data_IF_910958032371
#
_entry.id   IF_910958032371
#
_cell.length_a   1.000
_cell.length_b   1.000
_cell.length_c   1.000
_cell.angle_alpha   90.00
_cell.angle_beta   90.00
_cell.angle_gamma   90.00
#
_symmetry.space_group_name_H-M   'P 1'
#
loop_
_entity.id
_entity.type
_entity.pdbx_description
1 polymer ?
#
# COMPACT_ATOMS: atom_id res chain seq x y z
N UNK A 1 -47.25 36.25 -16.66
CA UNK A 1 -46.38 34.69 -16.38
C UNK A 1 -45.58 34.47 -16.39
N UNK A 2 -44.04 35.63 -16.11
CA UNK A 2 -43.09 35.58 -15.50
C UNK A 2 -42.91 34.47 -14.74
N UNK A 3 -43.81 34.01 -13.90
CA UNK A 3 -43.38 33.07 -12.44
C UNK A 3 -42.86 31.74 -12.50
N UNK A 4 -43.55 31.14 -13.90
CA UNK A 4 -42.53 29.98 -14.23
C UNK A 4 -41.51 29.64 -15.35
N UNK A 5 -41.15 30.98 -15.58
CA UNK A 5 -40.03 31.00 -16.18
C UNK A 5 -38.70 31.11 -14.67
N UNK A 6 -38.75 31.26 -13.90
CA UNK A 6 -37.65 31.76 -12.90
C UNK A 6 -37.75 30.09 -11.92
N UNK A 7 -38.56 29.21 -11.97
CA UNK A 7 -38.42 28.20 -10.99
C UNK A 7 -37.95 26.73 -12.17
N UNK A 8 -38.16 26.80 -13.44
CA UNK A 8 -37.58 26.24 -14.10
C UNK A 8 -35.53 26.70 -14.26
N UNK A 9 -35.62 27.59 -14.21
CA UNK A 9 -33.92 28.26 -14.12
C UNK A 9 -33.24 27.58 -12.44
N UNK A 10 -33.87 27.79 -11.43
CA UNK A 10 -33.52 27.20 -10.43
C UNK A 10 -33.32 25.38 -10.27
N UNK A 11 -34.00 24.60 -11.19
CA UNK A 11 -33.72 23.49 -11.43
C UNK A 11 -32.96 22.48 -11.76
N UNK A 12 -32.45 23.34 -13.18
CA UNK A 12 -31.24 23.34 -13.56
C UNK A 12 -29.86 23.60 -13.19
N UNK A 13 -29.71 24.05 -12.10
CA UNK A 13 -28.23 24.64 -11.35
C UNK A 13 -28.14 23.99 -10.60
N UNK A 14 -28.36 22.35 -10.13
CA UNK A 14 -28.15 21.47 -8.78
C UNK A 14 -27.58 20.15 -9.67
N UNK A 15 -26.93 20.47 -10.34
CA UNK A 15 -26.66 18.63 -11.28
C UNK A 15 -25.27 18.79 -11.63
N UNK A 16 -24.86 19.97 -11.19
CA UNK A 16 -23.27 20.54 -11.60
C UNK A 16 -22.30 20.01 -10.35
N UNK A 17 -21.94 18.93 -10.15
CA UNK A 17 -20.98 18.44 -9.28
C UNK A 17 -20.59 17.19 -8.60
N UNK A 18 -20.84 15.98 -9.89
CA UNK A 18 -20.34 14.93 -8.83
C UNK A 18 -18.98 14.78 -10.12
N UNK A 19 -18.27 15.64 -9.92
CA UNK A 19 -16.69 15.21 -10.19
C UNK A 19 -16.25 14.02 -8.97
N UNK A 20 -16.47 12.98 -9.62
CA UNK A 20 -16.31 12.07 -8.78
C UNK A 20 -14.61 12.01 -8.14
N UNK A 21 -14.36 12.76 -7.90
CA UNK A 21 -12.96 12.46 -7.42
C UNK A 21 -12.41 11.38 -6.89
N UNK A 22 -11.54 10.94 -7.59
CA UNK A 22 -10.78 9.71 -7.45
C UNK A 22 -10.06 9.67 -5.83
N UNK A 23 -10.33 8.83 -5.31
CA UNK A 23 -10.08 8.45 -3.70
C UNK A 23 -8.94 7.66 -3.80
N UNK A 24 -7.62 7.89 -3.27
CA UNK A 24 -6.66 6.89 -3.54
C UNK A 24 -6.60 5.17 -2.98
N UNK A 25 -6.09 4.56 -3.37
CA UNK A 25 -6.39 3.15 -2.68
C UNK A 25 -5.22 3.12 -1.55
N UNK A 26 -5.67 2.68 -0.92
CA UNK A 26 -5.37 2.39 0.67
C UNK A 26 -4.39 1.12 0.96
N UNK A 27 -3.11 1.29 0.78
CA UNK A 27 -1.66 0.02 0.91
C UNK A 27 -1.79 0.27 2.30
N UNK A 28 -1.75 -0.93 3.16
CA UNK A 28 -0.92 -1.25 4.31
C UNK A 28 -0.18 -2.55 4.79
N UNK A 29 0.71 -2.74 5.51
CA UNK A 29 1.27 -3.81 5.51
C UNK A 29 0.71 -4.30 6.03
N UNK A 30 0.12 -5.99 5.82
CA UNK A 30 -0.72 -6.73 5.94
C UNK A 30 0.08 -8.08 7.17
N UNK A 31 1.52 -8.10 6.58
CA UNK A 31 2.13 -9.37 7.00
C UNK A 31 3.72 -9.56 6.66
N UNK A 32 4.48 -9.72 7.65
CA UNK A 32 6.15 -10.06 7.77
C UNK A 32 6.20 -11.66 7.80
N UNK A 33 7.02 -12.11 6.91
CA UNK A 33 7.38 -13.30 6.57
C UNK A 33 7.94 -13.54 7.57
N UNK A 34 8.60 -14.75 7.45
CA UNK A 34 10.05 -15.16 8.79
C UNK A 34 11.30 -14.88 8.33
N UNK A 35 11.99 -13.99 8.71
CA UNK A 35 13.18 -13.76 7.80
C UNK A 35 13.98 -15.22 7.34
N UNK A 36 14.75 -15.68 6.34
CA UNK A 36 15.12 -16.52 5.52
C UNK A 36 16.60 -15.81 5.96
N UNK A 37 17.37 -16.35 7.20
CA UNK A 37 18.94 -16.14 7.35
C UNK A 37 19.93 -16.98 6.35
N UNK A 38 20.53 -15.98 5.83
CA UNK A 38 21.87 -16.42 4.92
C UNK A 38 23.14 -16.12 5.80
N UNK A 39 24.57 -15.92 5.12
CA UNK A 39 25.71 -15.74 5.68
C UNK A 39 25.80 -14.12 5.58
N UNK A 40 25.60 -13.44 5.07
CA UNK A 40 25.88 -11.85 4.62
C UNK A 40 24.96 -11.21 5.19
N UNK A 41 23.10 -12.06 5.34
CA UNK A 41 22.05 -11.10 5.41
C UNK A 41 20.96 -11.84 5.68
N UNK A 42 19.53 -11.71 5.53
CA UNK A 42 18.57 -12.70 5.52
C UNK A 42 17.54 -12.08 4.48
N UNK A 43 17.02 -12.56 3.87
CA UNK A 43 15.60 -12.06 2.87
C UNK A 43 14.36 -12.47 3.78
N UNK A 44 13.52 -11.55 3.93
CA UNK A 44 12.40 -10.98 4.58
C UNK A 44 11.11 -10.39 3.36
N UNK A 45 10.00 -11.72 3.22
CA UNK A 45 8.73 -10.74 2.42
C UNK A 45 8.02 -10.56 3.06
N UNK A 46 7.28 -9.27 2.55
CA UNK A 46 6.45 -7.79 2.99
C UNK A 46 5.67 -8.57 2.07
N UNK A 47 4.02 -8.83 3.09
CA UNK A 47 2.78 -8.04 2.26
C UNK A 47 2.17 -7.45 2.44
N UNK A 48 1.64 -6.89 1.45
CA UNK A 48 1.10 -5.87 1.73
C UNK A 48 -0.84 -5.89 1.47
N UNK A 49 -1.48 -5.22 2.02
CA UNK A 49 -3.18 -5.53 1.48
C UNK A 49 -3.34 -4.13 0.85
N UNK A 50 -3.87 -4.30 -0.11
CA UNK A 50 -4.35 -2.63 -0.54
C UNK A 50 -5.89 -2.88 -1.20
N UNK A 51 -6.63 -1.80 -0.67
CA UNK A 51 -7.94 -1.70 -0.49
C UNK A 51 -8.31 -0.63 -1.64
N UNK A 52 -9.06 -0.95 -2.75
CA UNK A 52 -9.98 0.16 -3.21
C UNK A 52 -10.68 1.00 -2.64
N UNK A 53 -10.98 2.31 -2.57
CA UNK A 53 -12.29 2.77 -1.85
C UNK A 53 -13.48 3.18 -2.71
N UNK A 54 -13.03 2.59 -3.95
CA UNK A 54 -13.70 3.91 -5.91
C UNK A 54 -14.92 2.59 -5.68
N UNK A 55 -15.76 2.97 -6.92
CA UNK A 55 -16.86 2.38 -6.94
C UNK A 55 -16.38 1.47 -8.89
N UNK A 56 -14.65 1.70 -8.91
CA UNK A 56 -14.64 1.21 -10.56
C UNK A 56 -13.47 0.74 -9.88
N UNK A 57 -12.77 0.02 -11.20
CA UNK A 57 -11.68 -0.88 -11.03
C UNK A 57 -10.44 -0.02 -10.76
N UNK A 58 -9.24 0.11 -10.17
CA UNK A 58 -8.40 0.43 -9.98
C UNK A 58 -7.02 -0.98 -10.58
N UNK A 59 -6.16 -0.79 -11.55
CA UNK A 59 -4.58 -1.05 -11.75
C UNK A 59 -3.63 -0.35 -11.27
N UNK A 60 -3.20 -1.12 -9.89
CA UNK A 60 -1.58 -0.47 -9.45
C UNK A 60 -0.46 -1.34 -10.28
N UNK A 61 0.69 -0.55 -10.95
CA UNK A 61 1.20 -1.10 -11.76
C UNK A 61 2.49 -1.67 -11.17
N UNK A 62 3.01 -0.73 -10.01
CA UNK A 62 3.87 -0.57 -9.73
C UNK A 62 4.57 0.07 -8.02
N UNK A 63 4.59 -0.26 -7.10
CA UNK A 63 5.28 0.52 -6.03
C UNK A 63 6.56 0.63 -5.56
N UNK A 64 6.84 1.51 -4.99
CA UNK A 64 8.12 1.74 -4.37
C UNK A 64 8.05 1.91 -3.20
N UNK A 65 9.08 1.54 -2.30
CA UNK A 65 9.22 2.28 -0.71
C UNK A 65 10.44 1.69 0.06
N UNK A 66 10.04 2.54 1.03
CA UNK A 66 11.36 2.24 2.30
C UNK A 66 10.27 1.60 3.29
N UNK A 67 11.37 0.58 4.05
CA UNK A 67 10.92 -0.12 5.15
C UNK A 67 11.53 0.04 6.19
N UNK A 68 11.48 0.64 7.13
CA UNK A 68 11.44 0.97 8.52
C UNK A 68 10.85 -0.03 9.42
N UNK A 69 11.79 -1.08 10.26
CA UNK A 69 11.09 -1.73 11.26
C UNK A 69 12.24 -1.46 12.67
N UNK A 70 10.90 -1.48 13.80
CA UNK A 70 11.25 -0.92 15.17
C UNK A 70 11.97 0.33 15.06
N UNK A 71 11.38 1.69 14.20
CA UNK A 71 12.35 2.58 13.80
C UNK A 71 13.35 2.98 12.52
N UNK A 72 14.20 1.67 12.62
CA UNK A 72 15.41 1.61 11.82
C UNK A 72 15.07 1.40 10.18
N UNK A 73 15.67 2.82 9.38
CA UNK A 73 15.34 2.38 8.08
C UNK A 73 16.34 1.01 7.63
N UNK A 74 15.77 0.20 7.13
CA UNK A 74 16.12 -1.20 6.67
C UNK A 74 16.65 -1.02 5.17
N UNK A 75 16.00 -0.46 4.21
CA UNK A 75 16.08 -0.21 2.87
C UNK A 75 14.81 -0.26 2.19
N UNK A 76 15.08 0.05 0.97
CA UNK A 76 14.05 0.24 -0.14
C UNK A 76 13.28 -1.46 -0.49
N UNK A 77 12.59 -1.36 -0.90
CA UNK A 77 11.84 -1.99 -1.86
C UNK A 77 10.90 -2.04 -3.13
N UNK A 78 10.80 -2.91 -3.98
CA UNK A 78 9.89 -2.62 -5.45
C UNK A 78 9.50 -3.99 -6.01
N UNK A 79 8.43 -3.57 -5.82
CA UNK A 79 6.73 -4.16 -6.50
C UNK A 79 6.93 -3.98 -7.92
N UNK A 80 6.92 -4.85 -9.06
CA UNK A 80 6.45 -4.50 -10.45
C UNK A 80 5.25 -5.13 -11.08
N UNK A 81 4.77 -6.27 -9.75
CA UNK A 81 3.64 -6.81 -10.73
C UNK A 81 2.63 -5.95 -10.48
N UNK A 82 2.20 -6.31 -11.65
CA UNK A 82 0.76 -5.18 -11.81
C UNK A 82 -0.24 -6.28 -10.82
N UNK A 83 -1.17 -4.97 -9.91
CA UNK A 83 -2.37 -5.82 -9.47
C UNK A 83 -3.81 -5.07 -9.94
N UNK A 84 -4.82 -5.53 -10.40
CA UNK A 84 -6.09 -5.28 -10.41
C UNK A 84 -6.94 -5.34 -8.97
N UNK A 85 -7.37 -4.16 -9.03
CA UNK A 85 -8.41 -3.84 -7.45
C UNK A 85 -9.79 -3.87 -7.29
N UNK A 86 -10.37 -4.79 -7.81
CA UNK A 86 -11.98 -4.29 -7.47
C UNK A 86 -12.54 -3.22 -7.15
N UNK A 87 -13.66 -2.63 -7.72
CA UNK A 87 -14.75 -1.91 -7.21
C UNK A 87 -15.27 -2.36 -5.41
N UNK A 88 -14.74 -1.46 -4.75
CA UNK A 88 -14.66 -1.60 -3.25
C UNK A 88 -13.58 -2.82 -2.63
N UNK A 89 -13.35 -3.31 -3.37
CA UNK A 89 -12.52 -4.72 -3.17
C UNK A 89 -10.86 -4.94 -2.87
N UNK A 90 -10.54 -5.78 -2.35
CA UNK A 90 -9.13 -5.70 -1.73
C UNK A 90 -8.02 -7.05 -2.62
N UNK A 91 -6.86 -6.59 -2.68
CA UNK A 91 -5.77 -7.28 -3.24
C UNK A 91 -4.87 -7.03 -2.33
N UNK A 92 -3.96 -8.10 -2.57
CA UNK A 92 -2.72 -8.63 -1.98
C UNK A 92 -1.57 -8.67 -3.25
N UNK A 93 -0.43 -8.29 -2.78
CA UNK A 93 0.80 -7.52 -3.22
C UNK A 93 2.12 -8.46 -2.08
N UNK A 94 2.86 -8.83 -2.61
CA UNK A 94 4.05 -9.62 -1.86
C UNK A 94 5.80 -9.01 -2.17
N UNK A 95 6.40 -8.09 -2.01
CA UNK A 95 7.46 -8.00 -2.13
C UNK A 95 8.59 -8.72 -1.04
N UNK A 96 9.91 -9.56 -2.37
CA UNK A 96 11.18 -9.77 -1.23
C UNK A 96 11.82 -8.63 -0.82
N UNK A 97 12.59 -8.84 0.19
CA UNK A 97 13.27 -7.58 0.71
C UNK A 97 14.91 -8.10 1.47
N UNK A 98 15.95 -8.03 1.08
CA UNK A 98 17.36 -8.44 1.19
C UNK A 98 17.63 -7.30 2.07
N UNK A 99 18.20 -7.99 3.53
CA UNK A 99 18.17 -7.12 4.66
C UNK A 99 20.39 -8.17 4.43
N UNK A 100 20.86 -6.37 4.45
CA UNK A 100 22.43 -7.13 5.02
C UNK A 100 22.34 -6.28 6.44
N UNK A 101 23.61 -7.87 7.14
CA UNK A 101 23.87 -7.53 8.31
C UNK A 101 25.04 -6.21 8.53
N UNK A 102 25.71 -5.95 7.37
CA UNK A 102 26.38 -5.20 8.01
C UNK A 102 25.97 -3.68 7.66
N UNK A 103 25.24 -3.72 6.76
CA UNK A 103 24.53 -2.18 6.68
C UNK A 103 23.64 -1.91 7.48
N UNK A 104 22.65 -2.79 8.06
CA UNK A 104 21.74 -2.90 9.26
C UNK A 104 21.91 -3.72 10.51
N UNK A 105 22.96 -3.69 11.45
CA UNK A 105 23.57 -4.82 12.55
C UNK A 105 22.04 -4.84 13.36
N UNK A 106 21.89 -3.08 13.47
CA UNK A 106 20.71 -2.77 14.75
C UNK A 106 19.25 -3.17 14.74
N UNK A 107 19.04 -3.05 13.01
CA UNK A 107 18.05 -3.75 13.00
C UNK A 107 17.47 -5.43 13.00
N UNK A 108 18.48 -5.91 12.47
CA UNK A 108 18.83 -7.47 12.38
C UNK A 108 18.77 -8.17 13.90
N UNK A 109 19.59 -7.65 15.12
CA UNK A 109 19.37 -8.15 15.90
C UNK A 109 18.08 -7.36 17.03
N UNK A 110 17.35 -6.34 16.64
CA UNK A 110 16.24 -6.16 17.05
C UNK A 110 14.69 -6.99 16.60
N UNK A 111 15.14 -7.54 15.22
CA UNK A 111 14.44 -8.29 14.71
C UNK A 111 14.01 -10.12 15.35
N UNK A 112 15.53 -9.95 15.66
CA UNK A 112 16.07 -11.57 16.03
C UNK A 112 15.67 -11.50 17.60
N UNK A 113 15.62 -10.39 18.34
CA UNK A 113 14.82 -10.53 19.72
C UNK A 113 14.09 -10.14 20.36
N UNK A 114 13.02 -9.92 19.20
CA UNK A 114 11.58 -9.60 19.24
C UNK A 114 10.16 -10.13 18.39
N UNK A 115 9.43 -10.86 19.34
CA UNK A 115 8.24 -11.65 18.81
C UNK A 115 7.85 -10.29 17.75
N UNK A 116 7.46 -9.13 18.10
CA UNK A 116 6.80 -8.37 17.60
C UNK A 116 7.62 -7.49 16.54
N UNK A 117 6.89 -6.65 15.74
CA UNK A 117 8.22 -5.43 15.28
C UNK A 117 7.06 -4.61 14.29
N UNK A 118 7.48 -3.18 15.00
CA UNK A 118 6.43 -1.91 14.40
C UNK A 118 7.57 -2.11 12.98
N UNK A 119 7.12 -2.00 11.93
CA UNK A 119 7.13 -1.87 10.32
C UNK A 119 6.12 -0.82 10.25
N UNK A 120 7.23 -0.35 9.94
CA UNK A 120 6.64 1.26 8.98
C UNK A 120 6.89 1.37 7.48
N UNK A 121 6.00 1.77 6.51
CA UNK A 121 7.03 1.94 4.69
C UNK A 121 6.42 3.32 4.54
N UNK A 122 6.85 3.65 3.92
CA UNK A 122 6.62 5.30 3.30
C UNK A 122 6.99 4.97 1.44
N UNK A 123 6.56 5.60 0.88
CA UNK A 123 6.45 5.06 -0.55
C UNK A 123 6.05 5.87 -0.97
N UNK A 124 5.58 5.09 -2.58
CA UNK A 124 4.90 5.56 -3.85
C UNK A 124 3.90 4.74 -4.56
N UNK A 125 3.37 4.83 -5.02
CA UNK A 125 2.54 3.39 -6.07
C UNK A 125 2.37 4.42 -7.25
N UNK A 126 1.97 3.62 -8.61
CA UNK A 126 1.69 4.18 -9.63
C UNK A 126 0.22 3.33 -9.90
N UNK A 127 -0.93 4.41 -10.01
CA UNK A 127 -2.17 3.50 -10.42
C UNK A 127 -2.94 4.31 -11.57
N UNK A 128 -3.71 3.49 -12.13
CA UNK A 128 -4.43 3.96 -13.36
C UNK A 128 -6.09 3.51 -12.94
N UNK A 129 -6.87 3.85 -13.51
CA UNK A 129 -8.69 3.62 -14.05
C UNK A 129 -8.32 2.91 -15.51
N UNK A 130 -9.10 1.87 -15.47
CA UNK A 130 -9.13 1.55 -16.65
C UNK A 130 -9.43 2.59 -18.25
N UNK A 131 -8.38 2.79 -19.08
CA UNK A 131 -8.65 3.90 -20.12
C UNK A 131 -8.41 4.92 -19.36
N UNK A 132 -7.70 5.09 -18.22
CA UNK A 132 -7.09 6.39 -17.58
C UNK A 132 -5.96 6.68 -17.66
N UNK A 133 -5.41 7.47 -17.54
CA UNK A 133 -3.57 8.26 -17.48
C UNK A 133 -3.63 7.53 -15.85
N UNK A 134 -2.12 7.37 -16.06
CA UNK A 134 -0.96 6.75 -14.88
C UNK A 134 -0.77 7.81 -13.74
N UNK A 135 -1.68 7.88 -12.35
CA UNK A 135 -1.29 8.30 -11.44
C UNK A 135 -0.58 8.47 -10.47
N UNK A 136 0.52 8.70 -9.98
CA UNK A 136 1.63 8.83 -8.72
C UNK A 136 0.63 9.04 -7.66
N UNK A 137 1.05 8.22 -6.71
CA UNK A 137 0.09 8.34 -5.43
C UNK A 137 1.29 8.44 -4.13
N UNK A 138 1.59 8.76 -2.92
CA UNK A 138 2.33 8.94 -1.65
C UNK A 138 1.27 8.06 -1.10
N UNK A 139 2.10 6.92 -0.17
CA UNK A 139 1.35 6.30 0.83
C UNK A 139 2.07 6.34 2.00
N UNK A 140 1.52 6.13 3.21
CA UNK A 140 2.54 5.64 4.38
C UNK A 140 1.65 4.83 4.95
N UNK A 141 2.09 3.59 5.67
CA UNK A 141 1.69 2.53 6.48
C UNK A 141 2.09 2.27 7.44
N UNK A 142 1.65 1.98 8.73
CA UNK A 142 2.48 1.67 10.41
C UNK A 142 1.50 0.29 10.56
N UNK A 143 2.35 -0.58 10.99
CA UNK A 143 1.46 -1.47 11.31
C UNK A 143 2.53 -2.30 12.30
N UNK A 144 2.09 -3.08 13.91
CA UNK A 144 3.06 -3.54 14.81
C UNK A 144 1.95 -5.43 14.62
N UNK A 145 3.55 -5.96 13.93
CA UNK A 145 3.26 -6.97 13.37
C UNK A 145 3.77 -8.20 13.90
N UNK A 146 3.31 -9.35 14.27
CA UNK A 146 3.85 -10.46 14.71
C UNK A 146 4.39 -11.31 13.32
N UNK A 147 5.88 -11.68 13.81
CA UNK A 147 6.24 -12.49 12.33
C UNK A 147 5.36 -13.81 12.00
N UNK A 148 5.40 -14.11 11.40
CA UNK A 148 4.83 -15.19 10.47
C UNK A 148 4.94 -16.42 11.17
N UNK A 149 4.85 -17.28 12.25
CA UNK A 149 5.46 -18.37 12.79
C UNK A 149 4.53 -19.28 12.07
N UNK A 150 4.73 -19.96 11.18
CA UNK A 150 4.25 -21.07 10.01
C UNK A 150 3.84 -22.14 11.23
N UNK A 151 3.29 -23.02 10.81
CA UNK A 151 2.46 -24.12 11.53
C UNK A 151 3.45 -24.50 12.63
N UNK A 152 3.38 -24.23 14.27
CA UNK A 152 4.13 -25.14 15.23
C UNK A 152 3.83 -26.69 14.71
N UNK A 153 4.94 -27.45 15.28
CA UNK A 153 4.55 -28.63 14.84
C UNK A 153 3.79 -29.41 16.38
#
# INVERSE_FOLDING_TARGET
MPRLRLAVLLLVSTFAAACATMEPPRIQVERLGRPQMGLTGATLEVTFNVRNPNDYPVTIDRVRYDLFLNGVRVGDGFITQRVDVEPFGEARMSSRFDLNYLRVPGAVRSIMERDRVDARTRGRFYMRRSGGRERRVNFSSEANLDFDRGPRP
#
